data_IF_732809281480
#
_entry.id   IF_732809281480
#
_cell.length_a   1.000
_cell.length_b   1.000
_cell.length_c   1.000
_cell.angle_alpha   90.00
_cell.angle_beta   90.00
_cell.angle_gamma   90.00
#
_symmetry.space_group_name_H-M   'P 1'
#
loop_
_entity.id
_entity.type
_entity.pdbx_description
1 polymer ?
#
# COMPACT_ATOMS: atom_id res chain seq x y z
N UNK A 1 -57.04 -17.55 -12.02
CA UNK A 1 -57.72 -16.54 -11.79
C UNK A 1 -56.94 -15.46 -12.28
N UNK A 2 -57.43 -14.43 -13.43
CA UNK A 2 -57.08 -13.82 -14.43
C UNK A 2 -55.94 -12.90 -13.65
N UNK A 3 -55.37 -12.14 -14.06
CA UNK A 3 -55.44 -11.07 -14.75
C UNK A 3 -53.76 -9.88 -15.03
N UNK A 4 -53.56 -9.85 -16.29
CA UNK A 4 -52.50 -8.76 -16.26
C UNK A 4 -53.07 -7.34 -16.23
N UNK A 5 -52.02 -6.41 -16.30
CA UNK A 5 -51.82 -4.94 -17.07
C UNK A 5 -50.48 -4.17 -17.34
N UNK A 6 -50.56 -4.47 -18.50
CA UNK A 6 -49.69 -3.42 -18.87
C UNK A 6 -50.32 -2.10 -19.68
N UNK A 7 -49.66 -0.84 -19.64
CA UNK A 7 -49.77 0.34 -19.97
C UNK A 7 -49.57 1.55 -19.87
N UNK A 8 -48.00 2.07 -20.62
CA UNK A 8 -48.14 2.72 -21.28
C UNK A 8 -47.83 4.36 -20.91
N UNK A 9 -46.91 4.88 -21.36
CA UNK A 9 -46.47 6.06 -22.00
C UNK A 9 -47.03 7.39 -21.79
N UNK A 10 -46.73 8.51 -21.16
CA UNK A 10 -46.63 9.96 -21.93
C UNK A 10 -45.68 10.92 -22.05
N UNK A 11 -45.24 11.63 -23.55
CA UNK A 11 -44.22 12.21 -23.18
C UNK A 11 -44.87 14.15 -23.22
N UNK A 12 -43.51 14.56 -23.74
CA UNK A 12 -43.60 15.90 -24.09
C UNK A 12 -42.87 17.29 -22.96
N UNK A 13 -41.80 17.91 -23.37
CA UNK A 13 -41.49 18.89 -23.83
C UNK A 13 -41.11 20.14 -23.10
N UNK A 14 -40.51 21.31 -23.26
CA UNK A 14 -40.02 21.82 -24.69
C UNK A 14 -39.17 22.79 -23.87
N UNK A 15 -37.73 23.23 -24.99
CA UNK A 15 -36.98 24.30 -24.92
C UNK A 15 -36.04 25.20 -24.64
N UNK A 16 -34.89 26.51 -25.06
CA UNK A 16 -33.38 25.92 -24.68
C UNK A 16 -32.56 27.30 -24.52
N UNK A 17 -31.31 27.03 -24.56
CA UNK A 17 -30.44 28.01 -24.37
C UNK A 17 -29.25 28.16 -25.18
N UNK A 18 -29.48 29.36 -26.29
CA UNK A 18 -28.45 29.89 -27.21
C UNK A 18 -27.05 29.46 -26.77
N UNK A 19 -26.26 29.24 -27.36
CA UNK A 19 -25.15 29.44 -28.20
C UNK A 19 -23.94 30.55 -28.25
N UNK A 20 -22.88 30.33 -28.16
CA UNK A 20 -21.50 30.34 -29.12
C UNK A 20 -20.15 29.66 -28.93
N UNK A 21 -20.34 29.61 -30.14
CA UNK A 21 -18.89 29.86 -31.12
C UNK A 21 -18.14 29.67 -31.23
N UNK A 22 -17.19 28.92 -31.96
CA UNK A 22 -15.98 28.46 -32.11
C UNK A 22 -15.02 29.33 -32.74
N UNK A 23 -13.86 29.42 -32.78
CA UNK A 23 -12.57 30.25 -33.24
C UNK A 23 -11.32 29.81 -32.52
N UNK A 24 -10.35 29.27 -32.80
CA UNK A 24 -9.79 28.83 -33.97
C UNK A 24 -8.06 28.54 -33.35
N UNK A 25 -7.58 27.29 -33.89
CA UNK A 25 -5.99 26.81 -33.59
C UNK A 25 -5.20 28.17 -34.30
N UNK A 26 -3.59 28.53 -33.73
CA UNK A 26 -2.82 28.10 -34.21
C UNK A 26 -1.63 26.84 -33.96
N UNK A 27 -1.04 26.13 -34.61
CA UNK A 27 0.02 25.09 -34.18
C UNK A 27 1.18 25.60 -34.08
N UNK A 28 2.36 26.19 -33.35
CA UNK A 28 3.73 26.38 -33.57
C UNK A 28 4.50 25.79 -32.25
N UNK A 29 5.20 24.66 -32.42
CA UNK A 29 6.19 24.67 -31.41
C UNK A 29 7.53 25.27 -31.91
N UNK A 30 8.15 26.27 -30.77
CA UNK A 30 9.31 25.10 -30.13
C UNK A 30 10.34 25.16 -28.86
N UNK A 31 11.41 24.01 -27.93
CA UNK A 31 11.34 24.06 -27.13
C UNK A 31 12.23 25.37 -26.44
N UNK A 32 12.54 25.35 -24.99
CA UNK A 32 13.96 25.56 -24.34
C UNK A 32 13.59 25.70 -22.65
N UNK A 33 14.03 24.48 -21.82
CA UNK A 33 15.33 24.51 -20.66
C UNK A 33 14.74 25.63 -19.97
N UNK A 34 14.11 25.43 -18.52
CA UNK A 34 14.17 25.47 -17.11
C UNK A 34 14.18 24.71 -16.08
N UNK A 35 15.61 23.85 -16.00
CA UNK A 35 15.97 23.20 -14.81
C UNK A 35 15.55 24.18 -13.85
N UNK A 36 13.94 23.66 -13.57
CA UNK A 36 14.00 24.21 -11.96
C UNK A 36 15.00 23.65 -10.64
N UNK A 37 15.69 23.89 -10.32
CA UNK A 37 16.53 23.89 -8.99
C UNK A 37 16.25 23.52 -8.15
N UNK A 38 16.18 21.57 -7.73
CA UNK A 38 15.62 20.98 -6.79
C UNK A 38 15.45 21.71 -5.45
N UNK A 39 14.32 22.26 -4.95
CA UNK A 39 14.22 22.56 -3.41
C UNK A 39 15.13 21.46 -2.60
N UNK A 40 15.47 21.83 -1.12
CA UNK A 40 15.71 20.44 -0.39
C UNK A 40 14.44 20.06 -0.05
N UNK A 41 13.67 19.01 -0.40
CA UNK A 41 12.72 18.15 0.05
C UNK A 41 13.09 18.13 1.98
N UNK A 42 12.83 19.36 2.47
CA UNK A 42 12.62 18.85 4.07
C UNK A 42 12.00 17.50 4.30
N UNK A 43 12.64 17.13 5.21
CA UNK A 43 12.18 15.87 6.07
C UNK A 43 10.80 16.10 6.40
N UNK A 44 9.42 15.38 5.71
CA UNK A 44 8.19 15.70 6.07
C UNK A 44 8.81 14.77 7.68
N UNK A 45 8.13 15.03 8.97
CA UNK A 45 8.29 14.71 10.30
C UNK A 45 7.33 13.30 9.85
N UNK A 46 8.05 12.26 10.49
CA UNK A 46 7.28 10.74 10.32
C UNK A 46 6.03 10.43 11.24
N UNK A 47 5.48 9.98 10.80
CA UNK A 47 4.52 9.69 11.81
C UNK A 47 4.62 8.95 12.99
N UNK A 48 4.27 9.23 14.41
CA UNK A 48 4.96 8.61 15.49
C UNK A 48 4.52 7.36 15.88
N UNK A 49 5.51 6.45 16.03
CA UNK A 49 4.80 5.48 17.25
C UNK A 49 5.16 5.40 18.70
N UNK A 50 3.89 4.55 19.22
CA UNK A 50 4.27 4.22 20.79
C UNK A 50 5.53 3.37 20.43
N UNK A 51 6.67 3.40 21.90
CA UNK A 51 7.77 3.40 21.69
C UNK A 51 7.75 1.59 22.17
N UNK A 52 6.90 0.91 23.04
CA UNK A 52 6.31 0.19 22.99
C UNK A 52 5.68 -0.31 21.69
N UNK A 53 5.19 -0.07 20.39
CA UNK A 53 4.91 -0.65 19.97
C UNK A 53 5.73 -2.11 19.14
N UNK A 54 5.32 -3.29 19.16
CA UNK A 54 5.67 -4.51 18.75
C UNK A 54 4.99 -4.99 17.71
N UNK A 55 5.87 -5.50 16.15
CA UNK A 55 5.78 -6.04 15.15
C UNK A 55 6.63 -7.32 15.29
N UNK A 56 5.97 -8.56 14.97
CA UNK A 56 6.26 -10.10 15.24
C UNK A 56 5.61 -10.19 13.91
N UNK A 57 6.85 -11.60 13.35
CA UNK A 57 6.22 -12.71 12.75
C UNK A 57 5.46 -13.85 13.46
N UNK A 58 4.61 -14.51 13.50
CA UNK A 58 3.77 -15.60 14.40
C UNK A 58 4.25 -16.55 13.89
N UNK A 59 3.81 -16.93 13.11
CA UNK A 59 4.48 -18.12 12.03
C UNK A 59 5.15 -17.65 10.21
N UNK A 60 6.00 -18.35 10.17
CA UNK A 60 6.80 -19.27 10.24
C UNK A 60 7.68 -18.84 11.39
N UNK A 61 8.25 -19.62 12.22
CA UNK A 61 9.32 -19.80 13.36
C UNK A 61 10.68 -19.49 12.86
N UNK A 62 11.41 -18.62 13.41
CA UNK A 62 13.09 -18.59 12.73
C UNK A 62 13.76 -20.24 12.86
N UNK A 63 14.41 -20.13 11.93
CA UNK A 63 14.61 -21.57 11.70
C UNK A 63 13.66 -22.56 11.04
N UNK A 64 12.32 -22.47 10.63
CA UNK A 64 11.42 -23.03 9.91
C UNK A 64 12.02 -23.82 8.88
N UNK A 65 11.18 -25.15 8.59
CA UNK A 65 11.74 -25.78 7.06
C UNK A 65 10.29 -25.86 6.92
N UNK A 66 9.95 -25.45 5.42
CA UNK A 66 8.34 -25.60 4.73
C UNK A 66 8.25 -26.40 3.61
N UNK A 67 7.32 -27.16 3.29
CA UNK A 67 7.23 -27.46 2.01
C UNK A 67 5.87 -26.87 1.53
N UNK A 68 6.54 -26.32 0.13
CA UNK A 68 6.19 -25.54 -0.80
C UNK A 68 5.02 -24.33 0.09
N UNK A 69 4.22 -23.93 -0.76
CA UNK A 69 3.82 -22.61 -0.28
C UNK A 69 3.08 -22.21 1.27
N UNK A 70 3.08 -21.40 1.76
CA UNK A 70 2.89 -21.34 3.01
C UNK A 70 2.42 -20.35 4.01
N UNK A 71 1.53 -20.29 4.60
CA UNK A 71 0.59 -18.77 5.39
C UNK A 71 2.02 -18.08 6.10
N UNK A 72 2.26 -16.99 6.00
CA UNK A 72 2.34 -16.39 6.51
C UNK A 72 2.10 -15.29 8.09
N UNK A 73 2.14 -15.24 8.88
CA UNK A 73 0.91 -14.59 9.94
C UNK A 73 1.65 -13.24 10.84
N UNK A 74 0.98 -12.42 10.73
CA UNK A 74 1.76 -10.87 11.37
C UNK A 74 1.06 -10.79 12.42
N UNK A 75 1.38 -9.91 13.55
CA UNK A 75 1.43 -9.55 14.86
C UNK A 75 1.43 -8.66 14.76
N UNK A 76 1.10 -7.74 15.91
CA UNK A 76 1.23 -6.38 16.16
C UNK A 76 0.83 -6.10 17.38
N UNK A 77 1.46 -5.08 18.61
CA UNK A 77 0.94 -4.92 19.74
C UNK A 77 1.10 -3.17 19.93
N UNK A 78 0.07 -2.96 20.85
CA UNK A 78 0.10 -1.27 21.20
C UNK A 78 0.16 -0.42 19.88
N UNK A 79 -0.66 -1.33 18.74
CA UNK A 79 -0.92 -0.42 17.90
C UNK A 79 -1.62 -1.34 17.18
N UNK A 80 -2.95 -0.71 16.41
CA UNK A 80 -3.83 -1.02 15.45
C UNK A 80 -3.40 -1.28 13.86
N UNK A 81 -4.28 -2.18 13.20
CA UNK A 81 -3.88 -2.70 11.74
C UNK A 81 -5.20 -1.99 11.25
N UNK A 82 -5.12 -0.63 10.08
CA UNK A 82 -5.67 -0.04 9.25
C UNK A 82 -5.65 -0.68 7.55
N UNK A 83 -6.25 0.33 7.04
CA UNK A 83 -6.19 0.08 5.30
C UNK A 83 -4.74 0.86 4.77
N UNK A 84 -3.91 0.88 3.82
CA UNK A 84 -3.53 2.03 3.75
C UNK A 84 -4.21 3.09 2.89
N UNK A 85 -3.59 4.75 2.45
CA UNK A 85 -4.60 5.54 2.74
C UNK A 85 -4.88 6.01 3.96
N UNK A 86 -5.31 5.14 4.95
CA UNK A 86 -6.78 5.74 6.09
C UNK A 86 -5.76 6.35 7.00
N UNK A 87 -5.56 7.48 7.74
CA UNK A 87 -5.03 8.39 8.62
C UNK A 87 -5.57 7.84 10.08
N UNK A 88 -5.60 6.52 10.17
CA UNK A 88 -6.19 6.36 11.82
C UNK A 88 -4.93 6.70 12.45
N UNK A 89 -5.59 6.97 13.99
CA UNK A 89 -4.52 7.47 14.89
C UNK A 89 -4.33 5.99 15.31
N UNK A 90 -2.97 6.12 15.86
CA UNK A 90 -1.75 4.89 16.43
C UNK A 90 -2.19 3.55 15.43
N UNK A 91 -2.13 4.04 14.19
CA UNK A 91 -2.50 2.39 13.33
C UNK A 91 -1.65 2.59 11.91
N UNK A 92 -1.53 1.75 11.14
CA UNK A 92 -0.71 1.15 10.04
C UNK A 92 -1.02 0.26 9.11
N UNK A 93 -0.48 -0.26 8.16
CA UNK A 93 -0.66 -1.76 7.59
C UNK A 93 0.60 -2.10 7.06
N UNK A 94 0.61 -3.54 6.83
CA UNK A 94 1.89 -4.46 7.04
C UNK A 94 2.63 -4.55 5.34
N UNK A 95 3.76 -4.63 5.70
CA UNK A 95 4.80 -5.07 4.58
C UNK A 95 5.30 -5.82 4.87
N UNK A 96 5.55 -7.42 4.20
CA UNK A 96 6.61 -8.39 4.30
C UNK A 96 7.76 -7.99 3.37
N UNK A 97 9.43 -7.89 3.99
CA UNK A 97 10.49 -7.84 3.55
C UNK A 97 10.81 -9.16 3.20
N UNK A 98 11.00 -9.75 1.72
CA UNK A 98 11.36 -10.88 1.55
C UNK A 98 12.36 -10.78 1.12
N UNK A 99 13.93 -11.32 1.83
CA UNK A 99 15.19 -11.49 1.05
C UNK A 99 16.04 -10.35 0.61
N UNK A 100 15.76 -9.05 1.56
CA UNK A 100 16.47 -8.08 1.93
C UNK A 100 17.02 -7.35 2.80
N UNK A 101 18.09 -7.57 2.20
CA UNK A 101 19.73 -7.31 2.68
C UNK A 101 19.91 -5.67 2.83
N UNK A 102 19.53 -5.11 1.99
CA UNK A 102 20.00 -3.48 1.83
C UNK A 102 19.17 -2.69 2.90
N UNK A 103 19.70 -1.89 3.42
CA UNK A 103 18.90 -0.75 4.12
C UNK A 103 17.76 -0.15 3.40
N UNK A 104 16.41 -0.02 4.01
CA UNK A 104 15.32 0.96 3.80
C UNK A 104 15.51 2.57 3.72
N UNK A 105 15.29 3.28 3.03
CA UNK A 105 15.71 4.62 3.62
C UNK A 105 13.84 4.87 4.31
N UNK A 106 13.96 4.82 5.51
CA UNK A 106 13.07 5.29 6.78
C UNK A 106 12.12 6.38 6.23
N UNK A 107 13.19 7.16 5.22
CA UNK A 107 11.82 8.71 5.18
C UNK A 107 10.80 8.69 3.80
N UNK A 108 11.38 7.40 3.23
CA UNK A 108 10.52 6.88 1.72
C UNK A 108 9.17 6.09 2.10
N UNK A 109 8.53 6.33 0.97
CA UNK A 109 7.23 5.02 0.85
C UNK A 109 8.47 3.76 0.78
N UNK A 110 7.85 2.65 1.31
CA UNK A 110 8.12 1.39 1.50
C UNK A 110 7.67 0.89 -0.02
N UNK A 111 8.90 0.56 -0.75
CA UNK A 111 8.45 0.04 -2.22
C UNK A 111 7.49 -1.01 -2.10
N UNK A 112 6.37 -1.35 -2.96
CA UNK A 112 6.13 -2.51 -3.45
C UNK A 112 6.46 -3.47 -4.68
N UNK A 113 7.31 -3.83 -3.91
CA UNK A 113 7.59 -4.97 -5.15
C UNK A 113 8.27 -6.52 -5.14
N UNK A 114 8.32 -7.51 -6.01
CA UNK A 114 8.48 -8.77 -5.50
C UNK A 114 9.24 -9.09 -3.98
N UNK A 115 10.25 -8.23 -3.93
CA UNK A 115 11.05 -8.32 -2.22
C UNK A 115 10.19 -7.79 -1.40
N UNK A 116 9.49 -6.68 -1.50
CA UNK A 116 8.54 -5.81 -0.57
C UNK A 116 7.10 -5.52 -0.59
N UNK A 117 6.39 -6.92 -0.14
CA UNK A 117 4.87 -7.04 -0.60
C UNK A 117 3.95 -6.25 0.53
N UNK A 118 2.94 -5.83 -0.02
CA UNK A 118 2.27 -4.68 0.33
C UNK A 118 1.11 -5.53 0.93
N UNK A 119 0.73 -5.30 2.09
CA UNK A 119 -0.33 -5.67 2.58
C UNK A 119 -1.46 -4.57 3.47
N UNK A 120 -1.72 -3.47 2.39
CA UNK A 120 -2.48 -2.30 2.87
C UNK A 120 -4.29 -2.58 2.70
N UNK A 121 -4.42 -3.76 2.72
CA UNK A 121 -5.82 -3.83 3.60
C UNK A 121 -6.39 -4.24 4.35
N UNK A 122 -5.34 -4.07 5.07
CA UNK A 122 -5.27 -4.48 6.85
C UNK A 122 -5.25 -6.00 7.09
N UNK A 123 -4.39 -6.83 6.00
CA UNK A 123 -4.31 -8.17 6.09
C UNK A 123 -2.82 -8.52 7.34
N UNK A 124 -3.41 -9.65 8.32
CA UNK A 124 -2.62 -10.02 9.85
C UNK A 124 -2.15 -11.41 9.21
N UNK A 125 -2.00 -11.69 7.73
CA UNK A 125 -1.74 -13.03 6.90
C UNK A 125 -1.80 -13.43 5.99
N UNK A 126 -1.03 -13.73 4.79
CA UNK A 126 -0.88 -13.78 3.48
C UNK A 126 -0.41 -15.36 3.45
N UNK A 127 -0.74 -15.50 1.98
CA UNK A 127 -0.44 -17.25 1.12
C UNK A 127 0.71 -16.85 0.50
N UNK A 128 2.48 -17.24 1.04
CA UNK A 128 3.11 -16.88 0.43
C UNK A 128 3.95 -18.23 -0.43
N UNK A 129 4.52 -17.71 -1.48
CA UNK A 129 5.06 -18.68 -2.06
C UNK A 129 6.41 -18.17 -2.67
N UNK A 130 7.54 -19.09 -2.27
CA UNK A 130 8.82 -18.91 -2.45
C UNK A 130 9.46 -20.21 -3.40
N UNK A 131 10.64 -19.83 -4.15
CA UNK A 131 11.41 -21.53 -4.73
C UNK A 131 12.19 -21.91 -3.58
N UNK A 132 12.33 -23.13 -4.02
CA UNK A 132 12.98 -23.96 -3.23
C UNK A 132 14.24 -23.23 -2.06
N UNK A 133 14.63 -23.30 -1.20
CA UNK A 133 16.09 -22.73 -0.92
C UNK A 133 15.80 -22.06 0.35
N UNK A 134 16.82 -21.11 1.03
CA UNK A 134 16.82 -20.42 1.89
C UNK A 134 16.33 -18.97 1.97
N UNK A 135 15.62 -18.40 2.77
CA UNK A 135 15.10 -17.13 2.67
C UNK A 135 14.82 -16.27 3.94
N UNK A 136 15.15 -15.01 3.78
CA UNK A 136 14.29 -14.13 4.98
C UNK A 136 13.53 -13.37 4.95
N UNK A 137 13.23 -13.30 6.04
CA UNK A 137 11.26 -12.61 5.97
C UNK A 137 11.49 -11.71 7.17
N UNK A 138 10.77 -10.46 7.14
CA UNK A 138 11.29 -9.34 8.00
C UNK A 138 9.42 -8.61 7.82
N UNK A 139 8.38 -7.91 8.90
CA UNK A 139 7.69 -7.65 9.36
C UNK A 139 8.27 -5.57 8.76
N UNK A 140 7.63 -4.68 8.08
CA UNK A 140 7.50 -3.39 8.53
C UNK A 140 6.01 -2.37 8.40
N UNK A 141 5.97 -1.65 9.21
CA UNK A 141 4.45 -1.20 9.35
C UNK A 141 4.61 0.29 8.99
N UNK A 142 4.03 0.29 7.82
CA UNK A 142 3.83 1.84 6.90
C UNK A 142 2.30 2.70 7.47
N UNK A 143 2.65 3.63 7.95
CA UNK A 143 1.57 4.58 7.78
C UNK A 143 0.61 4.56 6.71
N UNK A 144 -0.16 5.83 6.66
CA UNK A 144 -1.46 6.46 5.67
C UNK A 144 -0.62 5.84 4.19
N UNK A 145 1.12 6.87 4.11
CA UNK A 145 1.26 7.29 2.65
C UNK A 145 2.63 5.95 2.62
N UNK A 146 2.28 5.02 3.04
CA UNK A 146 3.76 3.36 3.32
C UNK A 146 4.67 4.21 3.94
N UNK A 147 4.88 4.99 4.31
CA UNK A 147 6.54 5.55 5.00
C UNK A 147 6.36 4.70 6.47
N UNK A 148 7.79 4.50 6.95
CA UNK A 148 8.19 3.39 8.23
C UNK A 148 7.48 5.07 8.95
N UNK A 149 7.36 4.42 10.24
CA UNK A 149 6.79 5.25 11.78
C UNK A 149 8.09 5.87 12.52
N UNK A 150 7.73 6.68 13.32
CA UNK A 150 9.11 7.22 14.25
C UNK A 150 9.06 6.52 15.66
N UNK A 151 9.75 5.64 15.87
CA UNK A 151 10.81 4.83 15.59
C UNK A 151 9.58 3.78 14.85
N UNK A 152 10.81 3.54 14.27
CA UNK A 152 10.19 2.51 12.98
C UNK A 152 10.14 1.06 13.76
N UNK A 153 8.73 0.72 13.01
CA UNK A 153 8.30 -0.52 13.74
C UNK A 153 8.60 -1.55 12.93
N UNK A 154 9.27 -2.42 13.38
CA UNK A 154 9.90 -3.27 12.39
C UNK A 154 9.99 -4.84 13.49
N UNK A 155 9.80 -6.20 12.58
CA UNK A 155 10.14 -7.02 13.41
C UNK A 155 11.72 -7.52 13.46
N UNK A 156 11.79 -9.05 14.21
CA UNK A 156 12.53 -9.40 13.88
C UNK A 156 12.49 -10.44 12.82
N UNK A 157 13.83 -10.27 12.14
CA UNK A 157 14.25 -10.78 10.51
C UNK A 157 14.66 -12.14 11.15
N UNK A 158 13.86 -13.00 10.63
CA UNK A 158 13.19 -14.44 10.35
C UNK A 158 14.47 -15.25 9.16
N UNK A 159 14.82 -16.34 9.33
CA UNK A 159 15.28 -17.08 8.31
C UNK A 159 14.48 -18.49 8.26
N UNK A 160 14.22 -18.74 7.65
CA UNK A 160 13.34 -19.98 6.86
C UNK A 160 13.93 -21.02 5.78
N UNK A 161 13.27 -21.85 5.21
CA UNK A 161 14.06 -22.92 4.07
C UNK A 161 13.15 -23.78 3.25
N UNK A 162 12.70 -23.43 2.44
CA UNK A 162 11.72 -23.96 1.43
C UNK A 162 12.08 -25.23 1.09
N UNK A 163 11.32 -26.06 1.23
CA UNK A 163 11.75 -27.38 1.02
C UNK A 163 10.51 -28.31 -0.26
#
# INVERSE_FOLDING_TARGET
MVTRRSLLVLAAASVPIEGAQAEGAPEGAPAQGAHAEGAPEGAHARTPAPSDAYLYVIWPSDGERIRGGFWCRFGLRNMGVTHSGDKHPNSGHHHLLVDVDEPLDMNRPIPNNKKCLHYGGGQTEARIELPPGPHTLQLILGDADHVPFDPPVISKKIRITVI
#
